data_IF_759938583446
#
_entry.id   IF_759938583446
#
_cell.length_a   1.000
_cell.length_b   1.000
_cell.length_c   1.000
_cell.angle_alpha   90.00
_cell.angle_beta   90.00
_cell.angle_gamma   90.00
#
_symmetry.space_group_name_H-M   'P 1'
#
loop_
_entity.id
_entity.type
_entity.pdbx_description
1 polymer ?
#
# COMPACT_ATOMS: atom_id res chain seq x y z
N UNK A 1 -5.02 19.71 33.57
CA UNK A 1 -5.00 18.25 32.37
C UNK A 1 -3.65 18.31 31.98
N UNK A 2 -2.59 17.07 32.86
CA UNK A 2 -1.55 16.85 32.48
C UNK A 2 -0.44 16.69 31.16
N UNK A 3 0.04 17.62 30.80
CA UNK A 3 0.40 17.31 29.21
C UNK A 3 0.91 16.77 28.67
N UNK A 4 1.68 15.23 29.89
CA UNK A 4 2.12 13.94 29.20
C UNK A 4 0.67 13.09 28.90
N UNK A 5 -0.19 12.89 29.64
CA UNK A 5 -1.81 13.02 29.06
C UNK A 5 -2.05 13.34 28.44
N UNK A 6 -2.69 13.97 27.64
CA UNK A 6 -2.62 14.86 26.11
C UNK A 6 -1.47 14.36 25.25
N UNK A 7 -0.26 14.63 25.53
CA UNK A 7 0.23 13.90 24.26
C UNK A 7 0.36 12.39 23.98
N UNK A 8 -0.08 11.31 25.21
CA UNK A 8 -0.09 10.31 24.95
C UNK A 8 -1.26 9.81 24.26
N UNK A 9 -2.57 10.65 24.19
CA UNK A 9 -3.90 10.53 23.91
C UNK A 9 -3.60 11.29 22.39
N UNK A 10 -2.58 11.94 22.13
CA UNK A 10 -2.65 12.49 20.47
C UNK A 10 -1.68 11.55 19.74
N UNK A 11 -0.60 10.46 20.28
CA UNK A 11 0.15 9.48 19.98
C UNK A 11 -1.18 8.41 19.77
N UNK A 12 -1.73 8.38 20.51
CA UNK A 12 -2.52 6.98 20.08
C UNK A 12 -3.43 7.10 19.27
N UNK A 13 -4.04 8.17 18.90
CA UNK A 13 -4.94 8.92 17.89
C UNK A 13 -4.25 9.15 16.65
N UNK A 14 -3.11 9.04 16.74
CA UNK A 14 -1.90 9.16 15.46
C UNK A 14 -1.92 7.38 14.94
N UNK A 15 -1.53 7.02 15.66
CA UNK A 15 -1.40 5.38 15.56
C UNK A 15 -2.52 4.59 15.24
N UNK A 16 -3.55 5.18 15.62
CA UNK A 16 -5.11 4.49 14.66
C UNK A 16 -5.48 5.18 13.77
N UNK A 17 -4.78 6.34 13.32
CA UNK A 17 -4.68 7.09 11.79
C UNK A 17 -4.13 6.47 10.90
N UNK A 18 -2.65 6.41 11.31
CA UNK A 18 -1.56 5.21 10.59
C UNK A 18 -1.97 3.38 9.87
N UNK A 19 -2.78 2.68 11.39
CA UNK A 19 -3.53 1.44 11.09
C UNK A 19 -4.89 1.40 10.03
N UNK A 20 -5.31 2.86 9.78
CA UNK A 20 -6.43 3.13 9.04
C UNK A 20 -6.55 3.05 8.02
N UNK A 21 -5.30 3.94 7.42
CA UNK A 21 -4.49 4.15 5.90
C UNK A 21 -4.08 2.77 5.54
N UNK A 22 -3.08 2.00 6.59
CA UNK A 22 -2.88 0.46 6.44
C UNK A 22 -3.96 -0.29 5.57
N UNK A 23 -4.83 -0.36 6.55
CA UNK A 23 -6.14 -1.08 6.55
C UNK A 23 -6.81 -0.67 5.04
N UNK A 24 -6.91 0.75 4.34
CA UNK A 24 -7.52 1.00 3.24
C UNK A 24 -6.58 0.66 1.98
N UNK A 25 -5.05 0.84 1.98
CA UNK A 25 -4.27 0.42 1.52
C UNK A 25 -4.46 -1.28 1.26
N UNK A 26 -4.36 -2.13 1.97
CA UNK A 26 -4.60 -3.72 2.06
C UNK A 26 -5.76 -4.01 1.20
N UNK A 27 -6.62 -3.30 1.84
CA UNK A 27 -8.23 -3.74 1.36
C UNK A 27 -8.17 -3.39 -0.65
N UNK A 28 -7.60 -1.74 -1.09
CA UNK A 28 -7.25 -1.39 -2.07
C UNK A 28 -6.51 -2.50 -2.94
N UNK A 29 -5.46 -3.33 -2.38
CA UNK A 29 -4.76 -4.12 -3.37
C UNK A 29 -5.38 -5.46 -3.57
N UNK A 30 -6.39 -5.93 -2.33
CA UNK A 30 -7.74 -7.38 -2.64
C UNK A 30 -8.91 -6.94 -3.52
N UNK A 31 -8.90 -5.65 -3.53
CA UNK A 31 -10.61 -5.40 -4.40
C UNK A 31 -9.95 -5.49 -6.07
N UNK A 32 -8.38 -4.77 -5.95
CA UNK A 32 -7.71 -4.89 -7.49
C UNK A 32 -7.52 -6.14 -8.09
N UNK A 33 -7.26 -6.71 -7.10
CA UNK A 33 -6.59 -8.40 -7.32
C UNK A 33 -8.05 -9.16 -7.65
N UNK A 34 -9.19 -8.71 -7.11
CA UNK A 34 -10.41 -9.64 -6.91
C UNK A 34 -11.08 -9.14 -8.76
N UNK A 35 -10.77 -8.04 -8.73
CA UNK A 35 -11.38 -7.31 -10.10
C UNK A 35 -11.19 -7.63 -11.24
N UNK A 36 -9.39 -8.08 -11.31
CA UNK A 36 -9.31 -8.24 -12.31
C UNK A 36 -8.95 -9.85 -12.59
N UNK A 37 -9.32 -10.64 -11.65
CA UNK A 37 -9.76 -12.00 -11.71
C UNK A 37 -10.81 -12.17 -12.47
N UNK A 38 -11.91 -11.63 -11.60
CA UNK A 38 -13.45 -11.30 -12.54
C UNK A 38 -13.21 -11.21 -13.81
N UNK A 39 -12.49 -10.26 -13.83
CA UNK A 39 -12.52 -9.58 -15.75
C UNK A 39 -11.54 -10.77 -16.72
N UNK A 40 -10.36 -11.21 -16.26
CA UNK A 40 -10.38 -12.74 -16.69
C UNK A 40 -10.82 -14.01 -16.79
N UNK A 41 -11.71 -14.11 -15.91
CA UNK A 41 -12.59 -15.29 -15.83
C UNK A 41 -13.54 -14.75 -16.87
N UNK A 42 -14.35 -14.19 -16.76
CA UNK A 42 -15.13 -13.36 -17.64
C UNK A 42 -14.62 -13.27 -19.11
N UNK A 43 -13.46 -12.76 -19.48
CA UNK A 43 -12.73 -13.06 -20.88
C UNK A 43 -12.49 -14.21 -21.22
N UNK A 44 -11.86 -15.49 -20.40
CA UNK A 44 -12.08 -16.88 -20.66
C UNK A 44 -13.11 -17.86 -21.09
N UNK A 45 -14.60 -16.90 -20.45
CA UNK A 45 -15.57 -18.03 -20.69
C UNK A 45 -16.57 -17.84 -21.84
N UNK A 46 -16.57 -16.19 -21.94
CA UNK A 46 -16.98 -15.82 -23.31
C UNK A 46 -16.26 -14.33 -24.19
N UNK A 47 -15.23 -14.53 -23.71
CA UNK A 47 -14.56 -13.95 -24.57
C UNK A 47 -13.91 -14.53 -25.67
N UNK A 48 -14.21 -13.52 -27.42
CA UNK A 48 -14.41 -13.96 -28.49
C UNK A 48 -12.71 -14.07 -28.59
N UNK A 49 -12.34 -15.11 -29.52
CA UNK A 49 -10.34 -15.16 -29.90
C UNK A 49 -10.04 -13.80 -30.53
N UNK A 50 -11.10 -12.93 -31.09
CA UNK A 50 -10.60 -11.61 -31.54
C UNK A 50 -10.76 -9.84 -30.89
N UNK A 51 -11.44 -10.85 -29.52
CA UNK A 51 -11.80 -9.68 -28.20
C UNK A 51 -11.11 -9.39 -27.61
N UNK A 52 -10.35 -7.98 -27.42
CA UNK A 52 -9.03 -7.75 -26.39
C UNK A 52 -9.69 -6.70 -25.57
N UNK A 53 -10.96 -6.28 -25.81
CA UNK A 53 -11.74 -5.15 -24.78
C UNK A 53 -11.83 -5.38 -23.24
N UNK A 54 -12.28 -6.79 -23.24
CA UNK A 54 -11.97 -6.98 -21.53
C UNK A 54 -10.28 -7.16 -20.94
N UNK A 55 -9.41 -7.66 -21.76
CA UNK A 55 -7.90 -7.41 -21.68
C UNK A 55 -7.65 -6.00 -21.00
N UNK A 56 -7.86 -5.25 -22.04
CA UNK A 56 -8.15 -3.86 -22.03
C UNK A 56 -8.55 -3.17 -21.09
N UNK A 57 -9.72 -3.07 -20.52
CA UNK A 57 -10.52 -2.50 -19.53
C UNK A 57 -9.57 -2.98 -18.17
N UNK A 58 -9.35 -4.45 -18.12
CA UNK A 58 -8.69 -5.08 -16.91
C UNK A 58 -7.53 -4.05 -16.70
N UNK A 59 -6.66 -3.73 -17.71
CA UNK A 59 -5.04 -3.43 -17.77
C UNK A 59 -5.50 -2.26 -17.09
N UNK A 60 -6.73 -1.22 -17.81
CA UNK A 60 -7.03 0.74 -17.29
C UNK A 60 -7.18 0.37 -16.32
N UNK A 61 -8.31 -0.79 -15.61
CA UNK A 61 -8.86 -0.89 -14.30
C UNK A 61 -7.07 -1.01 -13.29
N UNK A 62 -6.40 -1.82 -13.64
CA UNK A 62 -5.00 -2.32 -12.87
C UNK A 62 -4.57 -1.00 -13.08
N UNK A 63 -4.13 -0.23 -13.93
CA UNK A 63 -3.50 1.05 -14.06
C UNK A 63 -4.15 2.07 -13.17
N UNK A 64 -5.40 2.34 -13.10
CA UNK A 64 -5.98 3.11 -12.37
C UNK A 64 -5.68 3.26 -10.62
N UNK A 65 -6.13 1.58 -10.22
CA UNK A 65 -5.90 1.16 -9.02
C UNK A 65 -4.47 1.13 -8.88
N UNK A 66 -3.11 1.03 -9.78
CA UNK A 66 -1.58 1.33 -9.01
C UNK A 66 -1.69 3.12 -8.62
N UNK A 67 -2.09 4.01 -9.83
CA UNK A 67 -2.46 5.16 -9.52
C UNK A 67 -3.00 5.88 -8.24
N UNK A 68 -3.99 5.18 -8.22
CA UNK A 68 -4.40 5.27 -6.61
C UNK A 68 -4.03 4.73 -5.48
N UNK A 69 -2.91 4.13 -5.24
CA UNK A 69 -2.37 3.30 -4.40
C UNK A 69 -0.76 4.06 -4.11
N UNK A 70 -0.47 4.41 -5.60
CA UNK A 70 0.78 4.78 -5.32
C UNK A 70 1.00 6.54 -5.24
N UNK A 71 0.03 7.52 -6.17
CA UNK A 71 -0.15 8.81 -6.11
C UNK A 71 -0.89 9.87 -4.85
N UNK A 72 -1.90 8.81 -4.19
CA UNK A 72 -2.66 9.00 -3.40
C UNK A 72 -2.25 8.75 -1.56
N UNK A 73 -2.77 7.17 -1.12
CA UNK A 73 -2.73 6.11 0.11
C UNK A 73 -1.15 6.20 0.42
N UNK A 74 -0.14 6.13 -0.01
CA UNK A 74 0.93 6.01 0.16
C UNK A 74 1.47 7.49 0.68
N UNK A 75 1.12 8.46 -0.07
CA UNK A 75 1.46 9.74 0.76
C UNK A 75 0.45 9.56 1.94
N UNK A 76 -0.18 9.46 2.01
CA UNK A 76 -1.35 9.62 3.22
C UNK A 76 -1.08 8.69 4.07
N UNK A 77 -0.19 7.62 4.12
CA UNK A 77 0.09 6.93 5.10
C UNK A 77 1.65 7.12 5.60
N UNK A 78 3.02 7.63 4.32
CA UNK A 78 3.85 7.80 4.71
C UNK A 78 3.83 9.60 5.61
N UNK A 79 2.61 10.19 5.56
CA UNK A 79 2.33 11.55 6.17
C UNK A 79 1.74 11.22 8.02
N UNK A 80 1.32 10.28 8.13
CA UNK A 80 0.54 9.60 9.36
C UNK A 80 2.01 9.31 10.42
N UNK A 81 2.43 8.39 9.41
CA UNK A 81 3.91 8.05 9.86
C UNK A 81 4.72 9.09 10.60
N UNK A 82 5.16 10.31 9.87
CA UNK A 82 5.78 11.36 9.84
C UNK A 82 4.97 12.12 10.96
N UNK A 83 4.06 12.32 10.95
CA UNK A 83 3.36 13.02 12.36
C UNK A 83 3.11 12.26 13.40
N UNK A 84 3.23 10.66 13.29
CA UNK A 84 3.69 10.00 14.56
C UNK A 84 4.70 10.05 15.38
N UNK A 85 5.93 10.06 14.22
CA UNK A 85 7.58 9.84 15.17
C UNK A 85 7.46 11.67 15.10
N UNK A 86 6.93 12.75 14.65
CA UNK A 86 7.25 14.39 15.03
C UNK A 86 6.35 14.07 16.73
N UNK A 87 5.45 13.46 17.13
CA UNK A 87 4.82 13.56 18.20
C UNK A 87 6.03 12.71 19.37
N UNK A 88 6.81 11.47 18.76
CA UNK A 88 7.22 10.54 19.40
C UNK A 88 8.70 11.71 20.04
N UNK A 89 9.04 12.13 19.03
CA UNK A 89 10.39 12.88 19.04
C UNK A 89 9.88 14.12 20.62
N UNK A 90 8.57 14.60 20.23
CA UNK A 90 8.37 16.17 21.12
C UNK A 90 8.21 15.12 22.72
N UNK A 91 7.73 14.02 22.37
CA UNK A 91 7.53 13.21 23.91
C UNK A 91 8.98 12.93 24.76
N UNK A 92 9.67 12.61 23.89
CA UNK A 92 11.00 11.86 24.47
C UNK A 92 11.68 12.92 24.47
N UNK A 93 11.79 14.40 24.36
CA UNK A 93 12.18 15.46 24.78
C UNK A 93 11.56 16.15 26.16
N UNK A 94 10.67 15.79 26.55
CA UNK A 94 9.88 16.69 27.68
C UNK A 94 10.24 15.09 28.71
N UNK A 95 11.14 14.13 28.55
CA UNK A 95 11.55 13.21 29.19
C UNK A 95 10.62 12.29 29.56
N UNK A 96 9.87 11.89 28.62
CA UNK A 96 8.71 10.84 28.73
C UNK A 96 9.61 9.38 28.46
N UNK A 97 9.84 8.45 29.35
CA UNK A 97 9.99 7.49 28.91
C UNK A 97 9.36 6.22 29.47
N UNK A 98 9.18 5.23 29.05
CA UNK A 98 8.57 4.18 29.16
C UNK A 98 9.01 2.85 29.89
N UNK A 99 8.70 1.66 30.65
CA UNK A 99 8.40 1.20 31.92
C UNK A 99 9.90 0.32 31.03
N UNK A 100 10.09 -0.12 29.54
CA UNK A 100 10.51 -1.50 29.40
C UNK A 100 12.27 -0.64 29.33
N UNK A 101 12.36 0.76 29.43
CA UNK A 101 14.47 1.61 28.93
C UNK A 101 14.05 1.60 27.45
N UNK A 102 13.64 0.65 26.59
CA UNK A 102 13.71 0.81 25.38
C UNK A 102 12.27 1.31 24.34
N UNK A 103 12.29 2.03 23.71
CA UNK A 103 11.29 3.14 22.66
C UNK A 103 9.74 2.17 22.93
N UNK A 104 9.30 2.50 23.38
CA UNK A 104 7.70 2.52 22.85
C UNK A 104 7.03 3.58 21.64
N UNK A 105 7.81 4.85 21.79
CA UNK A 105 7.49 5.88 21.15
C UNK A 105 8.91 5.55 19.36
N UNK A 106 8.65 4.27 19.75
CA UNK A 106 9.58 3.77 18.50
C UNK A 106 9.04 2.78 17.82
N UNK A 107 7.68 2.10 17.80
CA UNK A 107 7.32 1.51 17.05
C UNK A 107 7.44 1.73 16.06
N UNK A 108 6.92 2.96 15.17
CA UNK A 108 7.15 3.23 14.03
C UNK A 108 8.03 3.27 13.37
N UNK A 109 9.23 3.70 14.23
CA UNK A 109 10.57 4.00 13.55
C UNK A 109 10.76 2.41 13.33
N UNK A 110 10.51 0.98 13.96
CA UNK A 110 10.68 0.33 14.06
C UNK A 110 10.41 -0.54 13.57
N UNK A 111 9.15 -0.60 12.97
CA UNK A 111 8.34 -1.05 11.88
C UNK A 111 8.83 -0.82 10.46
N UNK A 112 9.35 0.39 10.75
CA UNK A 112 9.59 1.73 9.23
C UNK A 112 10.59 0.84 9.20
N UNK A 113 11.41 0.46 9.84
CA UNK A 113 13.52 0.07 9.64
C UNK A 113 13.05 -1.22 9.04
N UNK A 114 12.18 -2.21 10.31
CA UNK A 114 11.97 -4.23 9.68
C UNK A 114 11.75 -4.11 8.03
N UNK A 115 10.29 -3.24 7.46
CA UNK A 115 10.24 -3.42 6.42
C UNK A 115 11.04 -2.61 5.44
N UNK A 116 12.03 -1.79 5.81
CA UNK A 116 12.74 -1.36 4.78
C UNK A 116 14.27 -2.47 4.15
N UNK A 117 14.30 -3.24 5.82
CA UNK A 117 15.62 -4.14 5.54
C UNK A 117 15.49 -5.51 5.36
N UNK A 118 13.56 -5.77 5.11
CA UNK A 118 13.46 -7.02 4.88
C UNK A 118 13.79 -7.34 3.55
N UNK A 119 13.79 -6.67 2.46
CA UNK A 119 13.91 -6.82 1.08
C UNK A 119 14.67 -5.86 0.73
N UNK A 120 15.58 -4.95 1.16
CA UNK A 120 16.29 -3.60 0.87
C UNK A 120 15.98 -2.99 0.05
N UNK A 121 14.35 -2.98 -0.42
CA UNK A 121 13.71 -2.09 -1.36
C UNK A 121 13.30 -1.09 -0.56
N UNK A 122 13.35 0.12 -1.20
CA UNK A 122 12.28 1.15 -0.60
C UNK A 122 11.35 0.77 -0.68
N UNK A 123 10.10 1.43 0.43
CA UNK A 123 8.54 0.88 -0.19
C UNK A 123 7.74 1.23 -1.32
N UNK A 124 8.34 2.66 -1.85
CA UNK A 124 7.91 3.49 -3.17
C UNK A 124 8.23 2.10 -4.50
N UNK A 125 9.32 1.37 -4.76
CA UNK A 125 9.56 0.15 -5.20
C UNK A 125 8.93 -0.72 -4.92
N UNK A 126 8.23 -1.46 -4.18
CA UNK A 126 7.50 -2.65 -3.78
C UNK A 126 6.27 -2.58 -4.38
N UNK A 127 5.66 -0.91 -4.55
CA UNK A 127 4.68 -1.21 -5.15
C UNK A 127 4.74 -1.13 -6.60
N UNK A 128 5.62 -0.12 -7.06
CA UNK A 128 6.11 -0.65 -8.41
C UNK A 128 6.22 -1.88 -9.04
N UNK A 129 6.82 -2.43 -8.15
CA UNK A 129 6.95 -4.37 -8.61
C UNK A 129 5.52 -4.74 -8.94
N UNK A 130 4.93 -4.49 -7.40
CA UNK A 130 3.82 -5.32 -7.61
C UNK A 130 2.59 -5.42 -8.64
N UNK A 131 2.96 -3.73 -8.98
CA UNK A 131 1.81 -3.50 -9.86
C UNK A 131 2.53 -3.52 -11.13
N UNK A 132 3.59 -3.60 -11.48
CA UNK A 132 4.68 -3.74 -12.98
C UNK A 132 4.44 -5.24 -13.09
N UNK A 133 4.23 -6.31 -12.35
CA UNK A 133 4.56 -7.57 -12.69
C UNK A 133 3.29 -8.25 -13.30
N UNK A 134 2.13 -7.71 -12.09
CA UNK A 134 0.55 -8.07 -12.96
C UNK A 134 0.42 -7.24 -14.49
N UNK A 135 0.95 -6.08 -14.54
CA UNK A 135 0.61 -5.21 -15.76
C UNK A 135 1.41 -5.86 -16.63
N UNK A 136 2.51 -6.44 -16.55
CA UNK A 136 3.08 -7.72 -17.34
C UNK A 136 2.54 -8.56 -17.92
N UNK A 137 1.98 -9.50 -17.53
CA UNK A 137 1.24 -10.62 -17.22
C UNK A 137 -0.07 -10.30 -17.88
N UNK A 138 -0.87 -9.08 -17.79
CA UNK A 138 -1.53 -9.13 -18.43
C UNK A 138 -1.16 -8.67 -19.92
N UNK A 139 -0.31 -8.01 -20.21
CA UNK A 139 0.46 -7.43 -21.62
C UNK A 139 0.88 -8.85 -22.57
N UNK A 140 1.45 -9.64 -21.85
CA UNK A 140 1.81 -10.87 -22.30
C UNK A 140 0.74 -11.84 -22.68
N UNK A 141 -0.45 -11.49 -21.95
CA UNK A 141 -1.52 -12.55 -22.52
C UNK A 141 -2.71 -11.56 -23.34
N UNK A 142 -1.89 -10.28 -23.90
CA UNK A 142 -2.58 -9.90 -24.85
C UNK A 142 -1.94 -10.18 -26.24
N UNK A 143 0.01 -9.96 -26.03
CA UNK A 143 0.65 -10.71 -26.98
C UNK A 143 0.77 -11.72 -27.32
N UNK A 144 -0.03 -13.18 -26.66
CA UNK A 144 0.29 -14.20 -26.76
C UNK A 144 -0.92 -14.37 -27.92
N UNK A 145 -2.65 -13.73 -27.26
CA UNK A 145 -3.33 -13.57 -28.33
C UNK A 145 -3.08 -13.36 -29.38
N UNK A 146 -2.16 -11.88 -29.25
CA UNK A 146 -2.02 -11.55 -31.35
C UNK A 146 -0.99 -12.48 -32.02
N UNK A 147 -0.18 -12.77 -31.50
CA UNK A 147 0.45 -13.89 -31.73
C UNK A 147 0.39 -15.29 -32.25
N UNK A 148 -0.89 -15.94 -31.50
CA UNK A 148 -1.00 -17.20 -31.82
C UNK A 148 -2.42 -16.92 -32.47
N UNK A 149 -3.26 -15.89 -32.57
CA UNK A 149 -4.81 -15.92 -33.38
C UNK A 149 -4.60 -15.37 -34.74
N UNK A 150 -3.37 -15.15 -35.45
CA UNK A 150 -3.50 -14.74 -36.58
C UNK A 150 -2.74 -15.99 -37.60
#
# INVERSE_FOLDING_TARGET
MNEQRILLEAWKQSLRVQMAFNEIVARNRVISVALITVVLMVDSVWGKKEDYLALAAASIAWAAFYLLDRFWYLYLQIGAVQHTQNIEAKARDMGMKLVTGESLLGLTIKVTRVNRDALNIRPKYKIDLFYGVVLLMLLSTIALRYLFLQ
#
